data_IF_565105408434
#
_entry.id   IF_565105408434
#
_cell.length_a   1.000
_cell.length_b   1.000
_cell.length_c   1.000
_cell.angle_alpha   90.00
_cell.angle_beta   90.00
_cell.angle_gamma   90.00
#
_symmetry.space_group_name_H-M   'P 1'
#
loop_
_entity.id
_entity.type
_entity.pdbx_description
1 polymer ?
#
# COMPACT_ATOMS: atom_id res chain seq x y z
N UNK A 1 19.88 -21.47 51.93
CA UNK A 1 18.76 -20.97 51.38
C UNK A 1 18.78 -20.76 50.32
N UNK A 2 17.32 -21.57 49.45
CA UNK A 2 17.10 -21.48 48.13
C UNK A 2 16.71 -19.88 47.21
N UNK A 3 16.98 -19.68 46.65
CA UNK A 3 15.99 -18.50 45.48
C UNK A 3 16.83 -18.07 44.53
N UNK A 4 17.00 -18.33 43.36
CA UNK A 4 17.51 -17.58 42.36
C UNK A 4 17.16 -18.34 41.61
N UNK A 5 15.56 -18.53 41.10
CA UNK A 5 15.23 -19.47 40.03
C UNK A 5 15.04 -18.47 39.02
N UNK A 6 15.23 -18.99 37.72
CA UNK A 6 14.63 -18.69 36.42
C UNK A 6 15.16 -17.08 36.18
N UNK A 7 16.49 -16.84 35.15
CA UNK A 7 15.86 -15.75 34.35
C UNK A 7 15.87 -16.31 32.83
N UNK A 8 13.69 -16.38 32.72
CA UNK A 8 13.68 -16.90 31.74
C UNK A 8 13.59 -15.79 30.39
N UNK A 9 14.17 -16.61 29.28
CA UNK A 9 13.68 -16.59 27.80
C UNK A 9 13.10 -14.99 27.43
N UNK A 10 14.16 -13.61 27.86
CA UNK A 10 13.58 -12.47 27.23
C UNK A 10 14.39 -11.97 26.12
N UNK A 11 15.19 -13.33 25.48
CA UNK A 11 15.99 -13.14 24.24
C UNK A 11 14.97 -13.82 23.28
N UNK A 12 14.38 -13.17 22.05
CA UNK A 12 13.47 -13.55 21.29
C UNK A 12 12.17 -13.35 21.33
N UNK A 13 11.62 -12.01 20.57
CA UNK A 13 10.57 -12.40 19.76
C UNK A 13 10.56 -11.33 18.57
N UNK A 14 12.28 -11.36 18.69
CA UNK A 14 12.65 -10.82 17.00
C UNK A 14 12.63 -11.46 15.91
N UNK A 15 12.30 -13.16 16.00
CA UNK A 15 12.95 -13.92 14.99
C UNK A 15 11.42 -14.40 14.39
N UNK A 16 9.93 -14.01 15.07
CA UNK A 16 8.82 -14.47 14.25
C UNK A 16 8.01 -13.48 13.26
N UNK A 17 9.07 -12.14 12.94
CA UNK A 17 8.74 -11.14 12.27
C UNK A 17 9.58 -11.47 10.37
N UNK A 18 10.28 -12.71 10.50
CA UNK A 18 10.93 -12.66 9.69
C UNK A 18 10.30 -14.03 8.61
N UNK A 19 9.34 -14.14 8.81
CA UNK A 19 8.98 -15.12 7.59
C UNK A 19 7.90 -14.94 6.56
N UNK A 20 7.48 -13.38 6.61
CA UNK A 20 6.58 -12.60 5.48
C UNK A 20 7.24 -11.84 4.57
N UNK A 21 8.11 -12.40 4.04
CA UNK A 21 8.70 -11.43 2.87
C UNK A 21 8.04 -11.37 1.72
N UNK A 22 6.59 -10.78 1.49
CA UNK A 22 6.34 -10.21 0.31
C UNK A 22 6.85 -8.72 0.40
N UNK A 23 7.49 -8.42 -0.46
CA UNK A 23 7.72 -7.27 -0.60
C UNK A 23 6.62 -7.06 -1.76
N UNK A 24 6.02 -5.51 -1.16
CA UNK A 24 4.81 -5.13 -2.01
C UNK A 24 5.26 -4.43 -3.38
N UNK A 25 5.22 -5.26 -4.18
CA UNK A 25 5.56 -4.34 -5.68
C UNK A 25 4.26 -3.30 -6.02
N UNK A 26 4.35 -1.49 -5.73
CA UNK A 26 3.65 -0.87 -5.74
C UNK A 26 3.89 -0.31 -7.56
N UNK A 27 2.82 -0.24 -8.55
CA UNK A 27 3.03 0.37 -10.08
C UNK A 27 2.76 1.87 -9.80
N UNK A 28 3.54 2.51 -9.79
CA UNK A 28 3.40 4.08 -10.05
C UNK A 28 3.43 4.95 -11.33
N UNK A 29 2.03 5.59 -11.50
CA UNK A 29 1.82 6.43 -12.99
C UNK A 29 3.16 7.34 -12.72
N UNK A 30 3.27 7.92 -14.37
CA UNK A 30 3.51 9.30 -14.38
C UNK A 30 3.08 10.64 -14.13
N UNK A 31 1.67 10.18 -14.40
CA UNK A 31 0.88 11.01 -14.45
C UNK A 31 0.84 11.89 -12.39
N UNK A 32 1.03 13.17 -12.36
CA UNK A 32 1.24 13.56 -10.98
C UNK A 32 0.23 13.32 -10.07
N UNK A 33 -1.35 13.16 -10.50
CA UNK A 33 -1.95 12.13 -9.38
C UNK A 33 -1.84 11.47 -9.51
N UNK A 34 -1.68 10.58 -10.45
CA UNK A 34 -1.22 8.83 -10.34
C UNK A 34 -0.35 7.99 -9.23
N UNK A 35 1.18 8.93 -9.63
CA UNK A 35 2.11 9.00 -8.79
C UNK A 35 1.90 8.98 -7.52
N UNK A 36 1.03 10.07 -6.76
CA UNK A 36 0.40 10.76 -5.52
C UNK A 36 0.09 9.79 -4.81
N UNK A 37 -1.03 9.11 -5.64
CA UNK A 37 -1.89 7.75 -4.91
C UNK A 37 -1.37 6.71 -4.45
N UNK A 38 -0.29 6.39 -5.68
CA UNK A 38 0.16 5.25 -6.09
C UNK A 38 1.53 5.51 -4.81
N UNK A 39 2.03 6.07 -4.47
CA UNK A 39 3.31 6.35 -3.42
C UNK A 39 2.55 6.33 -2.33
N UNK A 40 1.00 7.14 -2.04
CA UNK A 40 0.43 6.80 -0.30
C UNK A 40 -0.29 5.72 -0.33
N UNK A 41 -0.53 4.61 -1.26
CA UNK A 41 -0.63 3.19 -0.78
C UNK A 41 0.01 3.07 -0.71
N UNK A 42 1.31 2.73 -1.28
CA UNK A 42 2.23 2.04 -0.46
C UNK A 42 2.72 2.45 0.35
N UNK A 43 2.91 3.63 0.91
CA UNK A 43 3.40 4.22 2.64
C UNK A 43 2.43 3.66 3.85
N UNK A 44 1.13 4.18 2.90
CA UNK A 44 0.15 3.62 4.33
C UNK A 44 0.34 2.48 4.66
N UNK A 45 0.19 1.05 3.59
CA UNK A 45 0.56 -0.19 3.96
C UNK A 45 2.02 -0.07 4.53
N UNK A 46 2.87 0.47 4.35
CA UNK A 46 3.89 -0.08 5.20
C UNK A 46 4.03 0.82 6.94
N UNK A 47 3.26 1.49 7.01
CA UNK A 47 2.81 1.90 8.07
C UNK A 47 2.28 0.88 8.76
N UNK A 48 0.68 0.63 8.29
CA UNK A 48 -0.31 -0.22 8.70
C UNK A 48 0.48 -1.81 8.91
N UNK A 49 1.45 -2.17 8.43
CA UNK A 49 1.98 -3.34 8.18
C UNK A 49 3.24 -3.68 8.86
N UNK A 50 4.11 -2.76 8.52
CA UNK A 50 5.39 -3.24 8.42
C UNK A 50 6.34 -3.40 7.24
N UNK A 51 4.99 -3.57 6.06
CA UNK A 51 5.86 -4.19 4.88
C UNK A 51 6.22 -2.94 4.18
N UNK A 52 7.45 -2.93 3.54
CA UNK A 52 8.52 -1.54 3.03
C UNK A 52 7.60 -2.29 1.57
N UNK A 53 7.31 -0.86 0.91
CA UNK A 53 6.90 -1.06 -0.52
C UNK A 53 8.23 -1.00 -1.55
N UNK A 54 7.98 -1.64 -2.52
CA UNK A 54 8.93 -1.52 -3.84
C UNK A 54 8.12 -0.54 -4.81
N UNK A 55 8.43 0.76 -5.10
CA UNK A 55 7.66 1.54 -6.37
C UNK A 55 8.46 1.48 -7.61
N UNK A 56 7.29 0.95 -8.33
CA UNK A 56 7.84 0.57 -9.80
C UNK A 56 7.46 1.92 -10.50
N UNK A 57 7.99 2.13 -11.21
CA UNK A 57 7.46 3.06 -12.37
C UNK A 57 7.19 2.32 -13.72
N UNK A 58 5.63 2.79 -14.03
CA UNK A 58 4.66 1.84 -14.88
C UNK A 58 3.84 2.85 -16.16
N UNK A 59 4.47 2.37 -17.19
CA UNK A 59 3.99 3.09 -18.45
C UNK A 59 2.68 2.60 -19.04
N UNK A 60 2.79 1.01 -18.64
CA UNK A 60 2.10 0.06 -18.96
C UNK A 60 1.44 -0.74 -18.51
N UNK A 61 0.23 -0.40 -17.23
CA UNK A 61 -0.05 -1.39 -16.43
C UNK A 61 -0.68 -3.23 -16.50
N UNK A 62 -1.16 -3.03 -17.71
CA UNK A 62 -1.66 -4.36 -18.09
C UNK A 62 -0.10 -5.46 -18.34
N UNK A 63 0.07 -5.00 -19.22
CA UNK A 63 2.04 -5.37 -19.28
C UNK A 63 2.34 -5.56 -18.07
N UNK A 64 2.48 -4.94 -17.06
CA UNK A 64 3.18 -5.07 -16.05
C UNK A 64 2.64 -6.05 -15.52
N UNK A 65 1.67 -6.08 -14.90
CA UNK A 65 0.94 -7.00 -13.99
C UNK A 65 1.03 -8.38 -14.92
N UNK A 66 0.89 -8.56 -16.52
CA UNK A 66 1.42 -10.06 -17.29
C UNK A 66 2.47 -10.38 -16.72
N UNK A 67 3.80 -9.33 -16.64
CA UNK A 67 5.11 -9.70 -16.65
C UNK A 67 5.31 -10.06 -15.36
N UNK A 68 4.14 -9.95 -14.30
CA UNK A 68 4.37 -9.96 -12.96
C UNK A 68 5.89 -8.86 -12.16
N UNK A 69 5.87 -7.34 -12.64
CA UNK A 69 6.12 -6.92 -12.25
C UNK A 69 6.04 -5.89 -11.21
N UNK A 70 4.38 -5.97 -10.77
CA UNK A 70 3.90 -5.01 -9.99
C UNK A 70 2.81 -6.03 -9.33
N UNK A 71 2.79 -6.10 -8.18
CA UNK A 71 1.29 -6.53 -7.30
C UNK A 71 -0.02 -5.90 -7.19
N UNK A 72 0.38 -4.59 -7.06
CA UNK A 72 -0.55 -3.38 -6.84
C UNK A 72 -0.60 -2.50 -7.44
N UNK A 73 -1.80 -1.74 -7.94
CA UNK A 73 -1.47 -0.57 -8.61
C UNK A 73 -3.52 -0.15 -8.42
N UNK A 74 -3.19 1.28 -7.75
CA UNK A 74 -4.43 2.10 -7.66
C UNK A 74 -4.59 3.19 -8.94
N UNK A 75 -5.68 3.09 -9.32
CA UNK A 75 -6.36 3.69 -10.20
C UNK A 75 -8.19 4.52 -10.16
N UNK A 76 -8.26 5.37 -11.19
CA UNK A 76 -9.49 5.86 -11.05
C UNK A 76 -10.33 4.61 -11.76
N UNK A 77 -11.94 4.72 -11.09
CA UNK A 77 -12.90 3.65 -11.51
C UNK A 77 -13.35 4.26 -12.70
N UNK A 78 -13.21 4.97 -13.42
CA UNK A 78 -13.21 5.34 -14.70
C UNK A 78 -12.44 4.51 -15.83
N UNK A 79 -10.86 3.95 -15.10
CA UNK A 79 -9.98 3.05 -15.90
C UNK A 79 -10.70 1.96 -16.41
N UNK A 80 -9.81 1.85 -17.83
CA UNK A 80 -10.01 0.39 -17.94
C UNK A 80 -9.77 -0.41 -16.98
N UNK A 81 -10.58 -2.12 -16.63
CA UNK A 81 -9.71 -2.86 -15.70
C UNK A 81 -8.48 -3.56 -16.20
N UNK A 82 -7.40 -3.53 -15.59
CA UNK A 82 -6.16 -4.46 -15.97
C UNK A 82 -6.81 -5.86 -16.49
N UNK A 83 -6.60 -6.70 -16.97
CA UNK A 83 -6.58 -7.85 -17.88
C UNK A 83 -6.03 -8.63 -17.13
N UNK A 84 -7.23 -9.73 -16.09
CA UNK A 84 -6.22 -10.56 -14.95
C UNK A 84 -6.27 -9.97 -13.99
N UNK A 85 -6.24 -8.84 -13.54
CA UNK A 85 -6.19 -8.26 -11.85
C UNK A 85 -8.05 -8.30 -11.32
N UNK A 86 -7.75 -8.47 -10.35
CA UNK A 86 -8.68 -8.69 -9.34
C UNK A 86 -8.93 -7.51 -8.26
N UNK A 87 -10.17 -6.64 -8.19
CA UNK A 87 -10.36 -5.54 -7.71
C UNK A 87 -10.11 -5.41 -6.33
N UNK A 88 -10.31 -4.44 -5.58
CA UNK A 88 -10.67 -4.04 -4.23
C UNK A 88 -10.97 -2.76 -4.33
N UNK A 89 -12.10 -1.87 -3.52
CA UNK A 89 -12.44 -0.87 -3.65
C UNK A 89 -11.43 0.20 -2.88
N UNK A 90 -11.00 1.21 -3.39
CA UNK A 90 -10.12 1.76 -2.83
C UNK A 90 -10.93 3.54 -2.44
N UNK A 91 -12.02 3.84 -3.03
CA UNK A 91 -13.08 5.02 -1.73
C UNK A 91 -12.34 6.26 -2.42
N UNK A 92 -13.10 7.51 -2.29
CA UNK A 92 -13.03 8.35 -2.65
C UNK A 92 -11.55 9.07 -2.53
N UNK A 93 -11.25 9.67 -3.46
CA UNK A 93 -9.85 10.11 -3.77
C UNK A 93 -10.24 11.77 -4.62
N UNK A 94 -9.34 12.42 -3.66
CA UNK A 94 -9.31 13.66 -4.79
C UNK A 94 -8.21 13.86 -6.01
N UNK A 95 -9.38 14.35 -7.16
CA UNK A 95 -8.72 14.22 -8.50
C UNK A 95 -8.85 12.66 -9.08
N UNK A 96 -8.86 11.48 -8.18
CA UNK A 96 -9.27 10.27 -8.81
C UNK A 96 -10.38 10.18 -9.14
N UNK A 97 -11.54 10.73 -8.25
CA UNK A 97 -12.92 10.49 -7.97
C UNK A 97 -12.93 9.18 -6.90
N UNK A 98 -13.98 8.19 -7.65
CA UNK A 98 -13.60 7.10 -6.63
C UNK A 98 -12.20 6.48 -7.20
N UNK A 99 -11.22 5.45 -6.40
CA UNK A 99 -10.70 5.17 -6.51
C UNK A 99 -11.18 3.40 -6.15
N UNK A 100 -9.83 2.81 -7.71
CA UNK A 100 -9.83 0.70 -7.51
C UNK A 100 -8.30 0.66 -7.27
N UNK A 101 -8.42 -0.53 -6.36
CA UNK A 101 -7.27 -1.01 -6.17
C UNK A 101 -7.05 -2.37 -7.14
N UNK A 102 -6.12 -2.70 -7.50
CA UNK A 102 -5.98 -3.75 -8.59
C UNK A 102 -4.80 -4.38 -8.23
N UNK A 103 -5.21 -5.44 -7.86
CA UNK A 103 -3.80 -6.87 -7.64
C UNK A 103 -4.17 -7.88 -8.18
N UNK A 104 -2.72 -8.77 -8.12
CA UNK A 104 -2.75 -10.04 -9.05
C UNK A 104 -3.75 -10.80 -8.21
N UNK A 105 -3.96 -12.02 -8.69
CA UNK A 105 -5.26 -12.54 -7.95
C UNK A 105 -4.48 -13.89 -6.94
N UNK A 106 -3.13 -14.21 -7.12
CA UNK A 106 -2.57 -14.65 -6.38
C UNK A 106 -2.08 -13.65 -5.61
N UNK A 107 -1.59 -12.20 -5.25
CA UNK A 107 -1.61 -11.83 -4.36
C UNK A 107 -2.78 -11.60 -3.58
N UNK A 108 -3.72 -11.10 -3.99
CA UNK A 108 -5.07 -11.45 -3.32
C UNK A 108 -5.76 -12.58 -2.41
N UNK A 109 -5.03 -13.75 -2.98
CA UNK A 109 -5.58 -14.73 -2.12
C UNK A 109 -4.39 -14.98 -1.13
N UNK A 110 -2.89 -14.63 -1.01
CA UNK A 110 -1.56 -14.61 -0.54
C UNK A 110 -1.90 -13.76 0.92
N UNK A 111 -2.70 -12.31 0.68
CA UNK A 111 -3.17 -11.11 1.69
C UNK A 111 -3.99 -11.51 2.67
N UNK A 112 -5.00 -13.12 2.33
CA UNK A 112 -6.26 -13.42 2.77
C UNK A 112 -6.03 -13.16 4.48
N UNK A 113 -6.45 -12.64 4.90
CA UNK A 113 -6.28 -12.71 6.68
C UNK A 113 -5.42 -12.03 7.69
N UNK A 114 -4.89 -11.78 6.64
CA UNK A 114 -3.40 -10.47 6.62
C UNK A 114 -3.78 -9.41 7.14
N UNK A 115 -2.51 -8.62 7.63
CA UNK A 115 -2.82 -7.16 8.31
C UNK A 115 -2.68 -6.36 6.87
N UNK A 116 -2.32 -6.76 5.40
CA UNK A 116 -2.41 -6.22 4.26
C UNK A 116 -3.73 -5.98 3.92
N UNK A 117 -4.35 -7.13 3.60
CA UNK A 117 -6.18 -7.31 3.50
C UNK A 117 -6.70 -6.20 4.28
N UNK A 118 -6.18 -5.94 5.86
CA UNK A 118 -6.96 -5.01 6.61
C UNK A 118 -6.95 -3.84 6.26
N UNK A 119 -5.68 -3.49 6.11
CA UNK A 119 -5.13 -1.92 5.54
C UNK A 119 -5.62 -1.16 4.41
N UNK A 120 -5.53 -2.62 3.09
CA UNK A 120 -6.76 -1.94 2.06
C UNK A 120 -8.02 -1.85 2.22
N UNK A 121 -8.05 -2.95 3.04
CA UNK A 121 -9.77 -2.46 3.10
C UNK A 121 -10.22 -1.35 3.78
N UNK A 122 -8.97 -0.84 4.81
CA UNK A 122 -9.50 0.62 5.48
C UNK A 122 -8.87 2.17 5.08
N UNK A 123 -8.17 2.16 3.46
CA UNK A 123 -7.36 3.08 3.07
C UNK A 123 -8.36 4.02 2.44
N UNK A 124 -9.48 3.81 1.93
CA UNK A 124 -10.45 4.56 1.61
C UNK A 124 -10.68 5.77 2.36
N UNK A 125 -10.91 5.80 3.89
CA UNK A 125 -11.10 6.06 5.06
C UNK A 125 -9.55 7.60 4.99
N UNK A 126 -8.59 7.03 4.21
CA UNK A 126 -7.25 7.68 4.38
C UNK A 126 -6.98 8.49 3.21
N UNK A 127 -7.86 8.37 2.02
CA UNK A 127 -7.38 8.59 0.76
C UNK A 127 -8.89 10.32 0.88
N UNK A 128 -9.31 9.95 1.52
CA UNK A 128 -10.77 11.20 1.57
C UNK A 128 -9.95 11.88 2.60
N UNK A 129 -9.42 11.50 3.49
CA UNK A 129 -8.95 12.46 4.75
C UNK A 129 -8.18 14.10 4.52
N UNK A 130 -8.10 14.84 5.03
CA UNK A 130 -7.77 16.29 5.09
C UNK A 130 -6.41 16.46 4.66
N UNK A 131 -5.38 15.33 5.05
CA UNK A 131 -4.27 15.33 4.51
C UNK A 131 -4.05 15.00 3.21
N UNK A 132 -4.40 14.25 2.83
CA UNK A 132 -4.45 13.86 1.02
C UNK A 132 -5.23 14.80 0.77
N UNK A 133 -6.04 15.92 0.69
CA UNK A 133 -6.58 16.75 0.02
C UNK A 133 -5.67 17.86 -0.21
N UNK A 134 -5.02 18.36 1.04
CA UNK A 134 -3.82 18.96 1.15
C UNK A 134 -2.40 18.87 -0.10
N UNK A 135 -2.29 17.47 0.35
CA UNK A 135 -1.49 16.86 -0.49
C UNK A 135 -1.50 16.91 -2.33
N UNK A 136 -2.90 16.71 -2.57
CA UNK A 136 -3.21 16.44 -3.53
C UNK A 136 -3.39 18.19 -4.44
N UNK A 137 -3.27 18.96 -3.47
CA UNK A 137 -3.75 20.52 -3.85
C UNK A 137 -2.24 21.20 -4.09
N UNK A 138 -1.25 20.38 -3.21
CA UNK A 138 -0.06 20.86 -3.28
C UNK A 138 1.13 21.53 -4.39
N UNK A 139 1.93 21.35 -4.82
CA UNK A 139 2.56 21.50 -6.01
C UNK A 139 3.85 20.64 -5.50
N UNK A 140 4.09 20.33 -4.49
CA UNK A 140 5.19 19.32 -4.29
C UNK A 140 5.44 18.18 -4.73
N UNK A 141 6.62 17.95 -4.67
CA UNK A 141 7.03 16.38 -5.53
C UNK A 141 6.28 15.10 -4.42
N UNK A 142 5.22 13.96 -5.04
CA UNK A 142 3.94 13.27 -5.63
C UNK A 142 4.81 12.45 -4.44
N UNK A 143 6.30 12.33 -4.39
CA UNK A 143 6.10 11.04 -3.28
C UNK A 143 6.52 11.79 -1.79
N UNK A 144 6.98 12.66 -1.61
CA UNK A 144 7.37 13.52 -0.53
C UNK A 144 6.03 13.65 0.09
N UNK A 145 5.13 14.14 -0.64
CA UNK A 145 3.78 14.88 -0.44
C UNK A 145 3.11 13.38 0.04
N UNK A 146 3.20 12.28 -0.43
CA UNK A 146 2.36 11.33 -0.12
C UNK A 146 2.88 10.84 1.43
N UNK A 147 3.97 10.67 1.54
CA UNK A 147 4.88 10.22 2.80
C UNK A 147 4.19 11.25 4.31
N UNK A 148 4.69 12.54 3.81
CA UNK A 148 3.60 13.24 4.90
C UNK A 148 2.26 13.15 4.80
N UNK A 149 1.87 12.85 4.02
CA UNK A 149 -0.27 12.48 4.35
C UNK A 149 0.15 11.57 5.12
N UNK A 150 0.52 10.65 5.01
CA UNK A 150 0.83 9.25 5.95
C UNK A 150 0.97 9.49 7.56
N UNK A 151 1.88 10.60 7.65
CA UNK A 151 2.91 10.56 9.00
C UNK A 151 1.55 11.61 10.14
N UNK A 152 1.12 12.31 9.21
CA UNK A 152 0.16 13.25 9.65
C UNK A 152 -1.18 12.62 9.78
N UNK A 153 -1.44 11.41 9.64
CA UNK A 153 -2.88 10.87 9.89
C UNK A 153 -2.89 9.89 10.88
N UNK A 154 -1.81 9.97 11.38
CA UNK A 154 -1.90 9.29 13.17
C UNK A 154 -2.11 10.57 14.23
#
# INVERSE_FOLDING_TARGET
MRLAWLAPLLLLPAAALACFGAELRVGVGKERPDALYSYALGYFVEEKTGIAPLFIEVEDVEKAFAEEKIDVKILPSASPAPKGAVSMAGGAAPSFGEAVIWLRPDIREDIRFTTLERALGIIGGFFSSPGMKSAAESAEDPKKAARKAVIDAE
#
